data_IF_931322510945
#
_entry.id   IF_931322510945
#
_cell.length_a   1.000
_cell.length_b   1.000
_cell.length_c   1.000
_cell.angle_alpha   90.00
_cell.angle_beta   90.00
_cell.angle_gamma   90.00
#
_symmetry.space_group_name_H-M   'P 1'
#
loop_
_entity.id
_entity.type
_entity.pdbx_description
1 polymer ?
#
# COMPACT_ATOMS: atom_id res chain seq x y z
N UNK A 1 -17.09 57.43 -11.08
CA UNK A 1 -17.70 55.49 -10.04
C UNK A 1 -17.30 56.09 -8.78
N UNK A 2 -18.43 55.82 -7.61
CA UNK A 2 -18.50 56.24 -6.18
C UNK A 2 -17.46 54.79 -5.99
N UNK A 3 -16.42 55.40 -4.88
CA UNK A 3 -15.39 54.81 -4.09
C UNK A 3 -15.99 52.78 -3.40
N UNK A 4 -17.50 53.07 -2.96
CA UNK A 4 -18.00 51.89 -2.83
C UNK A 4 -18.19 50.61 -3.83
N UNK A 5 -18.31 51.37 -4.94
CA UNK A 5 -18.46 49.71 -6.37
C UNK A 5 -17.11 49.57 -5.95
N UNK A 6 -16.21 49.95 -5.88
CA UNK A 6 -15.00 49.38 -6.03
C UNK A 6 -14.48 48.00 -5.06
N UNK A 7 -15.04 48.90 -3.65
CA UNK A 7 -14.95 48.22 -2.52
C UNK A 7 -15.81 46.57 -2.65
N UNK A 8 -16.89 46.78 -3.45
CA UNK A 8 -18.12 45.91 -3.25
C UNK A 8 -17.43 44.68 -4.55
N UNK A 9 -16.80 45.25 -5.56
CA UNK A 9 -15.91 44.28 -6.69
C UNK A 9 -14.77 43.53 -5.89
N UNK A 10 -13.96 44.41 -5.13
CA UNK A 10 -12.91 43.66 -4.43
C UNK A 10 -13.14 42.68 -3.41
N UNK A 11 -14.55 42.73 -2.82
CA UNK A 11 -14.94 42.16 -1.85
C UNK A 11 -15.45 40.48 -2.61
N UNK A 12 -16.37 40.97 -3.36
CA UNK A 12 -16.78 39.88 -4.73
C UNK A 12 -15.43 39.35 -5.12
N UNK A 13 -14.49 39.48 -5.52
CA UNK A 13 -13.10 38.52 -5.72
C UNK A 13 -12.50 37.68 -4.90
N UNK A 14 -12.86 37.88 -3.41
CA UNK A 14 -12.08 37.25 -2.64
C UNK A 14 -13.02 35.86 -2.72
N UNK A 15 -14.25 36.04 -2.81
CA UNK A 15 -15.29 34.55 -2.60
C UNK A 15 -15.24 33.84 -3.94
N UNK A 16 -14.09 33.64 -4.71
CA UNK A 16 -13.27 32.69 -5.94
C UNK A 16 -12.65 32.03 -4.67
N UNK A 17 -13.81 30.63 -4.23
CA UNK A 17 -13.10 30.00 -3.83
C UNK A 17 -11.93 29.22 -4.75
N UNK A 18 -10.17 29.30 -4.71
CA UNK A 18 -9.53 28.45 -5.35
C UNK A 18 -9.70 27.25 -4.81
N UNK A 19 -10.33 26.30 -5.73
CA UNK A 19 -10.37 25.01 -5.34
C UNK A 19 -8.95 24.27 -5.79
N UNK A 20 -8.23 23.95 -4.91
CA UNK A 20 -7.40 23.54 -5.00
C UNK A 20 -7.78 21.68 -5.76
N UNK A 21 -7.63 21.63 -6.85
CA UNK A 21 -8.04 20.00 -7.45
C UNK A 21 -7.90 18.91 -6.30
N UNK A 22 -8.41 18.58 -5.19
CA UNK A 22 -8.09 17.82 -4.50
C UNK A 22 -7.95 16.13 -4.89
N UNK A 23 -7.48 15.76 -5.05
CA UNK A 23 -6.77 14.49 -5.14
C UNK A 23 -7.92 12.94 -5.04
N UNK A 24 -8.59 13.70 -3.61
CA UNK A 24 -9.36 12.66 -3.37
C UNK A 24 -11.23 12.85 -3.76
N UNK A 25 -11.31 13.68 -4.67
CA UNK A 25 -12.88 13.78 -5.22
C UNK A 25 -11.71 13.75 -6.83
N UNK A 26 -11.35 13.02 -7.43
CA UNK A 26 -11.39 12.30 -8.64
C UNK A 26 -12.09 12.82 -9.78
N UNK A 27 -10.95 14.08 -10.22
CA UNK A 27 -11.70 13.93 -11.97
C UNK A 27 -12.02 12.50 -12.78
N UNK A 28 -12.91 12.64 -13.30
CA UNK A 28 -12.86 11.00 -14.14
C UNK A 28 -11.96 11.46 -15.60
N UNK A 29 -11.39 12.62 -15.73
CA UNK A 29 -10.25 11.98 -16.54
C UNK A 29 -8.88 11.81 -16.32
N UNK A 30 -8.11 11.64 -16.81
CA UNK A 30 -6.91 11.08 -16.75
C UNK A 30 -6.06 12.50 -16.53
N UNK A 31 -5.15 12.52 -15.72
CA UNK A 31 -4.72 14.05 -15.39
C UNK A 31 -3.08 13.52 -16.12
N UNK A 32 -2.79 13.27 -16.67
CA UNK A 32 -1.32 12.95 -17.37
C UNK A 32 -1.54 11.98 -18.59
N UNK A 33 -0.60 12.08 -19.51
CA UNK A 33 -0.41 10.97 -20.82
C UNK A 33 0.17 9.85 -20.04
N UNK A 34 -0.11 8.87 -20.73
CA UNK A 34 0.19 7.15 -20.64
C UNK A 34 1.42 7.21 -20.59
N UNK A 35 2.39 6.06 -19.79
CA UNK A 35 3.36 6.19 -19.17
C UNK A 35 3.86 4.82 -20.53
N UNK A 36 5.06 5.28 -21.60
CA UNK A 36 5.53 4.46 -22.59
C UNK A 36 7.10 3.87 -22.04
N UNK A 37 7.34 2.45 -21.62
CA UNK A 37 8.66 2.35 -21.88
C UNK A 37 8.69 1.20 -22.71
N UNK A 38 10.39 1.10 -22.85
CA UNK A 38 10.85 0.35 -23.74
C UNK A 38 11.60 -1.16 -23.79
N UNK A 39 11.85 -0.74 -22.05
CA UNK A 39 12.81 -2.22 -21.20
C UNK A 39 12.13 -2.68 -20.54
N UNK A 40 10.88 -2.09 -19.78
CA UNK A 40 10.53 -2.76 -18.52
C UNK A 40 9.50 -1.55 -17.89
N UNK A 41 8.04 -1.75 -17.13
CA UNK A 41 7.57 -0.82 -16.74
C UNK A 41 6.91 -1.57 -15.38
N UNK A 42 6.54 -0.57 -14.29
CA UNK A 42 6.55 -0.79 -12.86
C UNK A 42 5.18 0.37 -12.59
N UNK A 43 4.11 -0.61 -12.01
CA UNK A 43 2.98 0.37 -11.47
C UNK A 43 2.59 -0.41 -9.90
N UNK A 44 2.70 0.66 -8.97
CA UNK A 44 2.31 0.79 -7.49
C UNK A 44 1.34 1.73 -6.97
N UNK A 45 0.69 1.51 -5.77
CA UNK A 45 0.06 2.42 -5.07
C UNK A 45 0.75 3.73 -4.78
N UNK A 46 2.45 3.32 -4.47
CA UNK A 46 3.58 4.52 -4.23
C UNK A 46 4.27 4.65 -4.92
N UNK A 47 4.53 6.04 -5.06
CA UNK A 47 5.78 5.96 -5.85
C UNK A 47 7.23 5.91 -5.07
N UNK A 48 7.67 5.86 -4.50
CA UNK A 48 8.65 5.09 -4.08
C UNK A 48 8.81 3.27 -4.12
N UNK A 49 7.63 2.80 -3.99
CA UNK A 49 7.77 1.16 -4.45
C UNK A 49 7.99 0.95 -5.44
N UNK A 50 7.10 2.11 -6.70
CA UNK A 50 7.54 2.30 -8.36
C UNK A 50 8.95 1.96 -8.32
N UNK A 51 9.35 3.01 -7.89
CA UNK A 51 10.77 3.38 -8.06
C UNK A 51 11.88 2.15 -7.79
N UNK A 52 11.34 1.57 -6.15
CA UNK A 52 12.42 0.72 -6.21
C UNK A 52 11.94 -0.43 -7.40
N UNK A 53 11.06 -0.72 -7.45
CA UNK A 53 10.84 -1.90 -8.62
C UNK A 53 11.50 -1.42 -10.16
N UNK A 54 11.42 -0.43 -10.34
CA UNK A 54 12.29 0.12 -11.65
C UNK A 54 13.46 -0.08 -11.48
N UNK A 55 14.60 0.30 -10.21
CA UNK A 55 15.48 -0.02 -10.61
C UNK A 55 16.44 -1.33 -9.92
N UNK A 56 15.49 -1.74 -9.55
CA UNK A 56 15.61 -3.33 -9.16
C UNK A 56 15.77 -4.18 -10.77
N UNK A 57 14.72 -3.90 -11.74
CA UNK A 57 14.79 -4.38 -12.95
C UNK A 57 15.62 -3.72 -13.93
N UNK A 58 16.54 -2.49 -13.63
CA UNK A 58 17.91 -1.86 -13.87
C UNK A 58 19.39 -2.72 -13.63
N UNK A 59 18.79 -3.31 -12.44
CA UNK A 59 20.10 -4.15 -11.80
C UNK A 59 20.18 -5.37 -12.50
N UNK A 60 19.47 -5.77 -13.30
CA UNK A 60 19.12 -6.90 -14.25
C UNK A 60 18.40 -8.21 -13.35
N UNK A 61 16.98 -7.67 -12.45
CA UNK A 61 16.51 -8.20 -11.64
C UNK A 61 15.02 -8.82 -12.88
N UNK A 62 14.52 -10.00 -12.15
CA UNK A 62 13.14 -10.18 -13.05
C UNK A 62 12.09 -9.33 -12.85
N UNK A 63 10.90 -9.27 -13.18
CA UNK A 63 9.98 -8.88 -12.76
C UNK A 63 9.30 -9.44 -11.77
N UNK A 64 9.52 -10.74 -11.19
CA UNK A 64 9.48 -10.78 -10.13
C UNK A 64 10.29 -10.66 -9.04
N UNK A 65 11.84 -10.40 -8.94
CA UNK A 65 12.41 -9.39 -8.14
C UNK A 65 11.93 -8.52 -7.73
N UNK A 66 11.43 -7.42 -8.77
CA UNK A 66 10.70 -6.21 -8.82
C UNK A 66 9.48 -6.02 -8.01
N UNK A 67 8.56 -7.19 -8.42
CA UNK A 67 7.35 -7.34 -7.70
C UNK A 67 7.23 -7.71 -6.18
N UNK A 68 8.61 -8.29 -5.68
CA UNK A 68 8.61 -8.59 -4.35
C UNK A 68 9.13 -7.20 -3.69
N UNK A 69 10.11 -6.81 -4.36
CA UNK A 69 10.85 -5.34 -3.74
C UNK A 69 9.80 -4.53 -3.89
N UNK A 70 9.30 -4.42 -4.57
CA UNK A 70 8.04 -3.26 -4.33
C UNK A 70 6.82 -3.54 -2.86
N UNK A 71 6.94 -4.59 -3.02
CA UNK A 71 5.32 -5.50 -2.44
C UNK A 71 5.73 -5.34 -0.82
N UNK A 72 7.33 -5.56 -0.38
CA UNK A 72 8.07 -5.48 0.65
C UNK A 72 7.91 -3.75 1.09
N UNK A 73 8.11 -3.09 -0.04
CA UNK A 73 8.68 -1.76 0.23
C UNK A 73 6.60 -1.07 0.74
N UNK A 74 6.02 -1.33 -0.12
CA UNK A 74 4.32 -1.39 0.35
C UNK A 74 3.98 -1.42 1.92
N UNK A 75 4.28 -2.45 1.88
CA UNK A 75 3.97 -3.07 3.59
C UNK A 75 4.19 -2.22 4.66
N UNK A 76 5.29 -1.71 4.09
CA UNK A 76 5.73 -0.17 4.87
C UNK A 76 4.88 0.72 5.21
N UNK A 77 4.92 1.48 3.68
CA UNK A 77 4.51 2.93 3.21
C UNK A 77 3.15 2.57 3.18
N UNK A 78 2.26 1.59 2.98
CA UNK A 78 0.60 1.54 3.09
C UNK A 78 0.35 0.57 3.97
N UNK A 79 0.11 0.70 5.28
CA UNK A 79 -0.14 -0.05 6.76
C UNK A 79 -0.88 -0.53 6.57
N UNK A 80 -2.47 -0.02 6.18
CA UNK A 80 -3.73 0.02 5.63
C UNK A 80 -3.70 -0.77 4.76
N UNK A 81 -3.81 -1.28 3.67
CA UNK A 81 -3.90 -1.71 2.82
C UNK A 81 -2.69 -3.33 2.43
N UNK A 82 -1.58 -3.13 3.32
CA UNK A 82 -0.34 -4.15 2.63
C UNK A 82 0.03 -4.59 3.70
N UNK A 83 0.99 -5.66 4.09
CA UNK A 83 1.94 -5.85 5.04
C UNK A 83 2.41 -7.28 5.01
N UNK A 84 3.50 -7.76 5.39
CA UNK A 84 3.91 -9.28 5.57
C UNK A 84 3.18 -10.31 6.59
N UNK A 85 2.57 -9.56 7.28
CA UNK A 85 1.58 -10.63 8.19
C UNK A 85 0.20 -11.15 7.38
N UNK A 86 -0.24 -10.23 6.54
CA UNK A 86 -1.18 -10.68 5.41
C UNK A 86 -1.31 -11.94 4.37
N UNK A 87 -2.13 -11.34 3.48
CA UNK A 87 -2.27 -12.61 2.10
C UNK A 87 -1.14 -12.20 1.22
N UNK A 88 -1.07 -12.89 0.29
CA UNK A 88 0.09 -12.98 -1.34
C UNK A 88 -1.34 -13.39 -2.57
N UNK A 89 -1.29 -13.02 -3.94
CA UNK A 89 -1.58 -13.14 -4.64
C UNK A 89 -1.41 -12.84 -5.72
N UNK A 90 -0.25 -13.39 -7.00
CA UNK A 90 -0.26 -13.42 -7.75
C UNK A 90 -0.34 -14.27 -9.34
N UNK A 91 -0.41 -13.22 -10.37
CA UNK A 91 -0.72 -13.82 -11.55
C UNK A 91 0.99 -13.80 -12.40
N UNK A 92 1.54 -14.60 -13.09
CA UNK A 92 2.82 -14.76 -13.62
C UNK A 92 2.09 -15.04 -15.24
N UNK A 93 3.08 -14.26 -16.32
CA UNK A 93 2.65 -14.68 -17.17
C UNK A 93 4.33 -14.98 -17.56
N UNK A 94 4.34 -16.10 -17.91
CA UNK A 94 5.81 -16.76 -18.57
C UNK A 94 6.21 -16.93 -19.87
N UNK A 95 6.98 -15.52 -20.57
CA UNK A 95 7.13 -15.54 -21.91
C UNK A 95 7.96 -16.61 -22.45
N UNK A 96 9.02 -17.07 -21.82
CA UNK A 96 9.60 -18.44 -22.10
C UNK A 96 8.58 -19.37 -22.84
N UNK A 97 8.28 -20.10 -22.01
CA UNK A 97 7.37 -21.09 -21.69
C UNK A 97 5.68 -20.55 -22.64
N UNK A 98 5.02 -19.53 -22.37
CA UNK A 98 4.43 -18.73 -22.90
C UNK A 98 3.00 -19.59 -22.06
N UNK A 99 3.28 -19.79 -20.76
CA UNK A 99 2.26 -20.23 -19.42
C UNK A 99 2.14 -19.19 -18.68
N UNK A 100 0.54 -19.06 -18.50
CA UNK A 100 -0.12 -18.19 -17.25
C UNK A 100 -0.03 -18.76 -15.93
N UNK A 101 1.20 -18.30 -14.52
CA UNK A 101 0.54 -19.16 -13.50
C UNK A 101 -0.17 -18.42 -12.39
N UNK A 102 -0.42 -18.98 -11.88
CA UNK A 102 -1.29 -18.38 -10.58
C UNK A 102 -0.39 -18.56 -9.39
N UNK A 103 -0.31 -18.29 -8.52
CA UNK A 103 -0.35 -18.69 -6.66
C UNK A 103 -1.02 -17.69 -5.87
N UNK A 104 -1.83 -18.22 -4.87
CA UNK A 104 -2.07 -18.03 -3.87
C UNK A 104 -1.53 -18.44 -2.32
N UNK A 105 -1.17 -17.51 -1.96
CA UNK A 105 -0.59 -17.67 -0.62
C UNK A 105 -1.32 -16.85 0.46
N UNK A 106 -2.16 -16.98 0.20
CA UNK A 106 -3.07 -16.89 1.50
C UNK A 106 -3.37 -17.63 2.52
N UNK A 107 -2.92 -17.47 3.47
CA UNK A 107 -2.44 -18.28 4.61
C UNK A 107 -3.64 -18.73 4.90
N UNK A 108 -4.04 -20.40 5.83
CA UNK A 108 -4.87 -20.53 6.13
C UNK A 108 -5.50 -20.12 7.39
N UNK A 109 -6.80 -20.50 7.84
CA UNK A 109 -7.61 -20.26 9.27
C UNK A 109 -6.71 -21.21 10.42
N UNK A 110 -6.19 -20.11 11.58
CA UNK A 110 -5.86 -21.07 12.57
C UNK A 110 -6.92 -22.57 12.77
N UNK A 111 -6.34 -23.04 13.22
CA UNK A 111 -6.79 -24.87 13.25
C UNK A 111 -7.67 -25.06 14.44
N UNK A 112 -7.41 -23.50 15.54
CA UNK A 112 -8.83 -23.27 16.85
C UNK A 112 -9.98 -22.81 16.28
N UNK A 113 -9.81 -22.21 14.62
CA UNK A 113 -10.97 -21.25 14.44
C UNK A 113 -12.30 -22.36 13.93
N UNK A 114 -13.04 -23.31 14.24
CA UNK A 114 -13.95 -24.40 14.02
C UNK A 114 -15.14 -23.53 14.06
N UNK A 115 -15.86 -23.87 13.22
CA UNK A 115 -17.13 -23.99 12.98
C UNK A 115 -17.74 -23.56 14.13
N UNK A 116 -17.43 -24.95 15.66
CA UNK A 116 -17.85 -25.18 16.50
C UNK A 116 -17.56 -24.09 17.49
N UNK A 117 -16.24 -23.52 17.28
CA UNK A 117 -15.74 -22.21 18.29
C UNK A 117 -16.48 -20.98 17.95
N UNK A 118 -17.23 -21.08 16.63
CA UNK A 118 -17.93 -19.98 16.55
C UNK A 118 -19.22 -19.70 17.03
N UNK A 119 -19.78 -20.70 16.96
CA UNK A 119 -21.00 -21.13 17.81
C UNK A 119 -21.66 -20.79 18.68
N UNK A 120 -20.75 -21.75 19.66
CA UNK A 120 -19.88 -21.48 21.20
C UNK A 120 -19.81 -20.49 21.39
N UNK A 121 -19.71 -19.63 20.72
CA UNK A 121 -19.75 -17.71 20.85
C UNK A 121 -20.08 -17.13 20.75
N UNK A 122 -21.42 -17.52 20.06
CA UNK A 122 -22.82 -16.31 19.47
C UNK A 122 -22.12 -15.99 18.32
N UNK A 123 -21.40 -16.25 17.58
CA UNK A 123 -20.52 -15.51 16.81
C UNK A 123 -20.94 -15.85 15.44
N UNK A 124 -22.29 -15.30 14.83
CA UNK A 124 -23.16 -15.86 13.52
C UNK A 124 -21.91 -15.01 11.99
N UNK A 125 -21.01 -14.01 12.31
CA UNK A 125 -20.67 -13.59 11.32
C UNK A 125 -19.01 -12.96 11.94
N UNK A 126 -18.22 -13.82 11.10
CA UNK A 126 -16.38 -13.53 11.33
C UNK A 126 -16.58 -11.83 11.38
N UNK A 127 -16.10 -11.25 12.14
CA UNK A 127 -15.99 -9.48 12.02
C UNK A 127 -14.97 -9.24 11.47
N UNK A 128 -14.81 -7.98 10.96
CA UNK A 128 -14.20 -6.79 9.46
C UNK A 128 -12.69 -7.14 10.59
N UNK A 129 -12.80 -6.65 11.90
CA UNK A 129 -11.37 -6.28 12.18
C UNK A 129 -11.23 -6.94 13.73
N UNK A 130 -10.14 -7.12 14.19
CA UNK A 130 -9.87 -7.33 15.06
C UNK A 130 -8.65 -8.93 15.13
N UNK A 131 -8.26 -9.93 15.82
CA UNK A 131 -8.16 -10.94 15.49
C UNK A 131 -8.46 -12.70 14.84
N UNK A 132 -9.80 -12.73 15.43
CA UNK A 132 -10.36 -13.42 14.49
C UNK A 132 -10.46 -13.42 12.90
N UNK A 133 -10.55 -12.47 12.12
CA UNK A 133 -10.51 -12.64 10.36
C UNK A 133 -8.80 -12.71 10.09
N UNK A 134 -7.87 -12.81 10.95
CA UNK A 134 -6.59 -12.67 10.69
C UNK A 134 -6.07 -14.40 10.38
N UNK A 135 -5.39 -14.38 9.06
CA UNK A 135 -5.20 -16.15 8.31
C UNK A 135 -4.07 -15.97 8.99
N UNK A 136 -3.46 -17.52 8.74
CA UNK A 136 -2.09 -17.65 9.40
C UNK A 136 -1.12 -16.80 8.50
N UNK A 137 -0.40 -16.09 8.36
CA UNK A 137 0.55 -14.81 7.07
C UNK A 137 1.09 -15.80 6.11
N UNK A 138 0.69 -15.89 4.86
CA UNK A 138 1.04 -16.48 3.87
C UNK A 138 2.28 -15.30 3.19
N UNK A 139 2.15 -14.10 2.99
CA UNK A 139 2.98 -13.08 1.78
C UNK A 139 4.16 -13.51 1.83
N UNK A 140 4.84 -13.86 2.71
CA UNK A 140 6.51 -13.71 3.10
C UNK A 140 6.80 -15.10 2.39
N UNK A 141 5.53 -16.07 2.39
CA UNK A 141 5.89 -17.37 2.06
C UNK A 141 6.31 -17.66 0.50
N UNK A 142 4.98 -16.77 0.09
CA UNK A 142 4.30 -16.65 -1.05
C UNK A 142 6.13 -16.05 -2.15
N UNK A 143 6.41 -15.18 -1.23
CA UNK A 143 7.68 -14.20 -2.38
C UNK A 143 8.79 -15.20 -2.32
N UNK A 144 8.94 -15.93 -0.96
CA UNK A 144 9.77 -17.04 -1.48
C UNK A 144 9.31 -18.24 -2.53
N UNK A 145 8.44 -18.31 -2.84
CA UNK A 145 7.80 -19.75 -3.78
C UNK A 145 7.46 -18.89 -5.01
N UNK A 146 7.26 -17.38 -5.07
CA UNK A 146 7.84 -16.87 -6.53
C UNK A 146 9.15 -16.98 -7.02
N UNK A 147 9.97 -16.20 -5.94
CA UNK A 147 10.87 -16.16 -5.64
C UNK A 147 12.41 -17.54 -6.90
N UNK A 148 11.83 -18.52 -5.89
CA UNK A 148 12.57 -19.75 -6.10
C UNK A 148 12.02 -20.36 -7.64
N UNK A 149 10.93 -19.57 -8.10
CA UNK A 149 10.60 -19.92 -9.53
C UNK A 149 10.81 -19.24 -10.33
N UNK A 150 10.83 -17.99 -10.36
CA UNK A 150 11.01 -16.78 -11.63
C UNK A 150 11.73 -15.78 -10.88
N UNK A 151 12.85 -15.66 -10.08
CA UNK A 151 13.48 -14.80 -9.36
C UNK A 151 14.91 -14.82 -10.11
N UNK A 152 15.53 -14.16 -9.71
CA UNK A 152 17.10 -14.23 -10.26
C UNK A 152 18.44 -13.84 -9.55
N UNK A 153 17.76 -12.57 -8.74
CA UNK A 153 18.76 -11.74 -7.98
C UNK A 153 18.57 -12.43 -6.14
N UNK A 154 19.28 -12.10 -5.45
CA UNK A 154 19.71 -12.51 -4.05
C UNK A 154 18.51 -12.07 -3.42
N UNK A 155 17.86 -12.56 -2.72
CA UNK A 155 17.00 -12.21 -1.78
C UNK A 155 17.03 -11.13 -0.87
N UNK A 156 18.38 -10.92 -0.39
CA UNK A 156 19.08 -10.44 0.70
C UNK A 156 19.01 -8.53 -0.14
N UNK A 157 19.12 -8.64 -1.60
CA UNK A 157 19.32 -7.08 -2.65
C UNK A 157 17.82 -7.36 -3.07
N UNK A 158 17.24 -7.59 -2.68
CA UNK A 158 15.67 -7.45 -3.00
C UNK A 158 14.91 -6.76 -2.17
N UNK A 159 14.85 -7.71 -0.58
CA UNK A 159 14.39 -6.50 0.12
C UNK A 159 15.11 -6.07 0.84
N UNK A 160 16.76 -5.16 0.56
CA UNK A 160 17.27 -4.50 1.02
C UNK A 160 16.57 -2.78 0.62
N UNK A 161 16.12 -2.50 0.16
CA UNK A 161 15.51 -0.78 -0.14
C UNK A 161 14.05 -1.06 0.63
N UNK A 162 13.58 -2.19 0.88
CA UNK A 162 12.71 -2.03 1.87
C UNK A 162 12.90 -1.86 3.42
N UNK A 163 14.24 -2.46 3.69
CA UNK A 163 14.87 -2.36 5.12
C UNK A 163 15.45 -0.96 4.91
N UNK A 164 15.97 -0.52 4.32
CA UNK A 164 16.74 0.95 4.24
C UNK A 164 15.77 2.05 4.43
N UNK A 165 14.56 1.77 3.74
CA UNK A 165 13.38 2.67 4.20
C UNK A 165 12.71 2.34 5.95
N UNK A 166 12.97 1.13 6.21
CA UNK A 166 12.50 0.92 7.55
C UNK A 166 13.48 1.71 8.59
N UNK A 167 14.87 1.85 8.42
CA UNK A 167 15.82 2.23 9.02
C UNK A 167 16.22 3.54 8.78
N UNK A 168 16.16 3.93 7.69
CA UNK A 168 16.08 5.48 7.91
C UNK A 168 15.18 6.56 7.81
N UNK A 169 13.86 6.30 7.52
CA UNK A 169 12.06 6.70 7.15
C UNK A 169 12.22 6.71 5.98
N UNK A 170 10.82 7.58 5.62
CA UNK A 170 10.29 7.25 4.38
C UNK A 170 9.62 8.57 4.28
N UNK A 171 9.18 9.55 3.32
CA UNK A 171 7.86 10.77 3.48
C UNK A 171 6.75 9.95 3.06
N UNK A 172 6.03 10.55 4.23
CA UNK A 172 4.70 9.84 4.33
C UNK A 172 4.08 10.85 3.14
N UNK A 173 3.25 10.20 2.44
CA UNK A 173 2.55 10.99 1.54
C UNK A 173 1.10 11.49 2.06
N UNK A 174 0.64 12.53 1.21
CA UNK A 174 -0.73 12.91 1.54
C UNK A 174 -1.91 11.67 1.65
N UNK A 175 -2.14 10.86 0.37
CA UNK A 175 -3.11 10.12 0.42
C UNK A 175 -2.91 8.94 1.35
N UNK A 176 -1.45 8.38 1.56
CA UNK A 176 -1.38 7.73 2.74
C UNK A 176 -1.59 8.12 4.33
N UNK A 177 -1.11 9.42 4.12
CA UNK A 177 -1.69 9.95 5.67
C UNK A 177 -3.12 9.96 5.86
N UNK A 178 -4.43 10.45 4.94
CA UNK A 178 -5.47 10.36 4.46
C UNK A 178 -5.96 9.23 5.24
N UNK A 179 -5.93 7.86 4.18
CA UNK A 179 -6.16 6.82 4.87
C UNK A 179 -5.91 6.19 5.85
N UNK A 180 -5.02 6.62 6.71
CA UNK A 180 -3.92 6.66 7.95
C UNK A 180 -5.06 6.76 9.05
N UNK A 181 -4.92 8.18 8.80
CA UNK A 181 -5.84 9.19 9.50
C UNK A 181 -7.62 8.30 9.78
N UNK A 182 -8.29 8.20 8.37
CA UNK A 182 -9.59 7.84 8.78
C UNK A 182 -9.81 6.11 9.14
N UNK A 183 -8.33 5.04 9.28
CA UNK A 183 -7.97 3.63 10.04
C UNK A 183 -8.10 4.25 11.32
N UNK A 184 -7.31 4.95 11.63
CA UNK A 184 -6.97 5.20 13.55
C UNK A 184 -8.26 4.76 14.46
N UNK A 185 -9.66 5.78 13.82
CA UNK A 185 -10.52 5.38 15.39
C UNK A 185 -11.33 3.69 15.33
N UNK A 186 -11.19 3.05 14.28
CA UNK A 186 -11.59 2.15 13.95
C UNK A 186 -10.80 1.24 14.31
N UNK A 187 -9.16 1.23 14.49
CA UNK A 187 -7.98 0.36 14.78
C UNK A 187 -7.27 0.43 16.40
N UNK A 188 -7.33 1.12 16.94
CA UNK A 188 -6.94 2.54 18.01
C UNK A 188 -7.21 1.67 19.39
N UNK A 189 -8.54 1.22 19.70
CA UNK A 189 -9.05 0.15 20.21
C UNK A 189 -8.20 -1.50 20.45
N UNK A 190 -7.65 -1.49 19.52
CA UNK A 190 -6.76 -2.75 19.32
C UNK A 190 -5.43 -2.57 20.07
N UNK A 191 -5.17 -3.42 20.91
CA UNK A 191 -3.57 -3.03 21.81
C UNK A 191 -2.48 -2.60 21.00
N UNK A 192 -1.54 -2.04 21.34
CA UNK A 192 -0.25 -2.05 20.35
C UNK A 192 -0.56 -0.88 19.11
N UNK A 193 -1.30 -0.72 18.66
CA UNK A 193 -1.93 -0.25 16.90
C UNK A 193 -0.91 1.44 17.10
N UNK A 194 -1.60 1.87 18.26
CA UNK A 194 -1.18 3.25 18.98
C UNK A 194 0.09 3.32 19.00
N UNK A 195 0.82 2.81 20.00
CA UNK A 195 2.63 2.65 19.88
C UNK A 195 3.00 2.39 18.88
N UNK A 196 2.66 1.61 18.16
CA UNK A 196 2.98 1.08 16.84
C UNK A 196 3.11 2.27 15.15
N UNK A 197 1.62 2.46 15.40
CA UNK A 197 1.12 3.71 13.34
C UNK A 197 0.85 5.02 14.64
N UNK A 198 1.22 5.72 15.69
CA UNK A 198 1.12 6.73 16.12
C UNK A 198 2.66 7.23 16.59
N UNK A 199 2.92 8.75 16.76
CA UNK A 199 3.85 9.01 17.57
C UNK A 199 2.85 10.06 18.47
N UNK A 200 3.15 9.81 19.72
CA UNK A 200 2.27 10.51 20.96
C UNK A 200 0.62 10.79 20.47
N UNK A 201 0.14 9.38 19.47
CA UNK A 201 -0.96 9.00 19.70
C UNK A 201 -1.49 9.73 18.56
N UNK A 202 -0.56 10.47 18.06
CA UNK A 202 -0.76 11.25 16.53
C UNK A 202 -0.35 10.51 15.16
N UNK A 203 -0.72 10.78 14.14
CA UNK A 203 0.02 10.19 12.63
C UNK A 203 1.17 11.38 13.11
N UNK A 204 2.30 10.55 12.27
CA UNK A 204 2.99 11.24 11.63
C UNK A 204 2.97 12.39 10.63
N UNK A 205 4.13 13.64 11.36
CA UNK A 205 3.45 14.76 10.31
C UNK A 205 3.82 14.57 8.95
N UNK A 206 3.33 15.01 7.79
CA UNK A 206 3.90 15.28 6.63
C UNK A 206 5.26 16.13 6.85
N UNK A 207 6.05 15.00 6.44
CA UNK A 207 7.59 15.84 6.50
C UNK A 207 7.93 16.63 4.73
N UNK A 208 7.49 17.85 4.58
CA UNK A 208 8.26 18.54 3.46
C UNK A 208 9.44 18.96 3.54
#
# INVERSE_FOLDING_TARGET
MKPIYFFIILLLLQFTKTMSQNRLTSNPFATRSEVIAQNGMAATSHPLATQVAIDILKKGGTAIDAAIAANACLGLMEPTGCGMGGDLFAIVWDAKTQKLHGLNASGRSPKSLTLDYFKEKGIEKIPALGPLPVSVPGCVDGWFELHGKFGKMPMKEILQPAIDYARNGFPLTELIAYYWERNIPYISQYPNITETFTIEGKLPNLIF
#
